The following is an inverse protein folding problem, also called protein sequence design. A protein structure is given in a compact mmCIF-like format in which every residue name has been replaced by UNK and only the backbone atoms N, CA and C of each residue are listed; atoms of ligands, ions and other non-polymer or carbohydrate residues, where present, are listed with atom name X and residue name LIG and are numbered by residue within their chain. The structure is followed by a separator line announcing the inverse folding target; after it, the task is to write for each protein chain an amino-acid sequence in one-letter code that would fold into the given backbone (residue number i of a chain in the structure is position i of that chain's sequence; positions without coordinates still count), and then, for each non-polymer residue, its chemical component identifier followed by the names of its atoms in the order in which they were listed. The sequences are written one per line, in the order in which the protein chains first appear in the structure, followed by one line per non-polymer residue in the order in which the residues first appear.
data_IF_379763427909
#
_entry.id   IF_379763427909
#
_cell.length_a   1.000
_cell.length_b   1.000
_cell.length_c   1.000
_cell.angle_alpha   90.00
_cell.angle_beta   90.00
_cell.angle_gamma   90.00
#
_symmetry.space_group_name_H-M   'P 1'
#
loop_
_entity.id
_entity.type
_entity.pdbx_description
1 polymer ?
#
# COMPACT_ATOMS: atom_id res chain seq x y z
N UNK A 1 38.78 25.00 15.81
CA UNK A 1 38.49 24.29 14.75
C UNK A 1 38.05 22.28 14.46
N UNK A 2 38.74 21.97 15.68
CA UNK A 2 38.58 20.73 15.98
C UNK A 2 37.57 20.05 16.60
N UNK A 3 36.57 20.85 17.34
CA UNK A 3 35.16 21.00 17.85
C UNK A 3 34.65 21.19 16.72
N UNK A 4 34.35 22.55 15.91
CA UNK A 4 33.25 21.91 14.55
C UNK A 4 33.27 20.75 14.02
N UNK A 5 34.79 19.78 13.56
CA UNK A 5 34.94 19.16 13.09
C UNK A 5 34.18 18.03 13.70
N UNK A 6 34.31 17.72 15.12
CA UNK A 6 33.42 17.10 15.72
C UNK A 6 31.91 16.91 15.66
N UNK A 7 31.49 17.91 15.79
CA UNK A 7 29.67 18.14 15.75
C UNK A 7 29.33 18.20 14.56
N UNK A 8 30.19 18.64 13.39
CA UNK A 8 29.75 18.19 11.93
C UNK A 8 29.86 17.07 11.73
N UNK A 9 30.61 16.02 12.13
CA UNK A 9 30.67 14.56 11.99
C UNK A 9 29.47 13.91 12.44
N UNK A 10 29.74 14.26 13.56
CA UNK A 10 28.23 13.76 14.64
C UNK A 10 27.11 14.09 13.99
N UNK A 11 26.79 14.99 13.57
CA UNK A 11 25.36 15.82 12.66
C UNK A 11 25.40 14.79 11.67
N UNK A 12 25.92 14.39 10.73
CA UNK A 12 26.30 13.99 9.43
C UNK A 12 25.65 12.18 10.01
N UNK A 13 26.25 11.86 11.14
CA UNK A 13 25.89 10.67 11.28
C UNK A 13 24.44 10.46 11.48
N UNK A 14 23.82 11.14 12.39
CA UNK A 14 22.46 11.36 12.47
C UNK A 14 21.87 11.33 11.08
N UNK A 15 21.78 12.22 9.67
CA UNK A 15 21.62 11.73 8.56
C UNK A 15 22.02 10.81 7.95
N UNK A 16 21.97 9.25 8.21
CA UNK A 16 22.51 8.02 7.71
C UNK A 16 21.38 7.07 7.88
N UNK A 17 20.89 7.66 9.02
CA UNK A 17 19.91 6.83 9.70
C UNK A 17 18.18 6.87 9.44
N UNK A 18 18.29 7.86 8.61
CA UNK A 18 16.85 8.38 7.39
C UNK A 18 16.91 7.17 5.80
N UNK A 19 17.50 5.65 6.68
CA UNK A 19 17.30 4.49 5.18
C UNK A 19 15.27 4.25 5.38
N UNK A 20 15.40 5.02 3.85
CA UNK A 20 14.18 5.03 3.96
C UNK A 20 13.17 3.89 4.46
N UNK A 21 12.42 3.95 5.15
CA UNK A 21 10.88 3.45 5.79
C UNK A 21 10.11 3.18 4.55
N UNK A 22 10.58 2.86 3.15
CA UNK A 22 9.47 2.15 2.79
C UNK A 22 9.88 1.09 2.54
N UNK A 23 9.08 0.29 3.81
CA UNK A 23 8.90 -0.95 4.26
C UNK A 23 7.72 -1.61 3.65
N UNK A 24 7.02 -0.53 2.66
CA UNK A 24 5.59 -1.02 2.40
C UNK A 24 6.29 -1.79 0.82
N UNK A 25 5.62 -2.87 0.72
CA UNK A 25 5.39 -3.69 -0.06
C UNK A 25 4.51 -2.70 -1.41
N UNK A 26 4.66 -2.10 -2.21
CA UNK A 26 4.02 -1.71 -3.38
C UNK A 26 3.01 -2.62 -3.21
N UNK A 27 1.34 -1.37 -2.92
CA UNK A 27 0.51 -1.40 -3.19
C UNK A 27 -0.38 -1.00 -4.22
N UNK A 28 -1.35 -1.02 -4.32
CA UNK A 28 -2.38 -0.70 -5.23
C UNK A 28 -4.07 -0.34 -5.22
N UNK A 29 -4.67 0.33 -5.43
CA UNK A 29 -5.79 0.97 -5.31
C UNK A 29 -6.76 -0.16 -6.11
N UNK A 30 -7.30 -1.17 -5.61
CA UNK A 30 -8.39 -1.88 -6.60
C UNK A 30 -9.34 -1.62 -7.13
N UNK A 31 -10.40 -2.26 -7.54
CA UNK A 31 -11.78 -1.74 -8.21
C UNK A 31 -13.02 -2.50 -7.93
N UNK A 32 -14.11 -2.02 -7.85
CA UNK A 32 -14.84 -2.92 -7.65
C UNK A 32 -15.36 -4.13 -8.69
N UNK A 33 -16.73 -4.47 -9.04
CA UNK A 33 -17.13 -5.21 -10.25
C UNK A 33 -17.91 -3.74 -11.40
N UNK A 34 -17.87 -2.51 -10.66
CA UNK A 34 -18.31 -1.68 -11.85
C UNK A 34 -17.53 -0.61 -12.17
N UNK A 35 -15.58 -1.54 -11.82
CA UNK A 35 -14.58 -0.79 -12.32
C UNK A 35 -14.76 0.80 -11.27
N UNK A 36 -14.92 0.89 -10.36
CA UNK A 36 -15.04 1.60 -9.39
C UNK A 36 -14.40 2.08 -8.24
N UNK A 37 -13.50 2.59 -7.48
CA UNK A 37 -12.33 2.61 -6.10
C UNK A 37 -13.72 2.18 -5.56
N UNK A 38 -12.80 1.24 -4.26
CA UNK A 38 -13.50 1.17 -2.74
C UNK A 38 -13.02 2.26 -2.44
N UNK A 39 -14.48 3.43 -2.30
CA UNK A 39 -14.04 4.72 -1.25
C UNK A 39 -14.26 4.06 0.26
N UNK A 40 -13.69 4.67 1.23
CA UNK A 40 -13.79 4.50 2.21
C UNK A 40 -13.98 5.36 3.53
N UNK A 41 -14.37 7.22 2.83
CA UNK A 41 -14.30 8.00 3.57
C UNK A 41 -15.64 8.18 4.51
N UNK A 42 -16.79 7.15 4.35
CA UNK A 42 -18.20 7.11 5.26
C UNK A 42 -17.78 5.81 5.68
N UNK A 43 -17.50 4.74 4.97
CA UNK A 43 -17.30 3.83 5.50
C UNK A 43 -16.15 2.64 5.82
N UNK A 44 -15.01 2.43 6.43
CA UNK A 44 -13.97 1.86 6.20
C UNK A 44 -14.17 0.47 6.17
N UNK A 45 -14.12 -0.16 4.67
CA UNK A 45 -13.99 -1.56 4.43
C UNK A 45 -12.77 -2.33 3.86
N UNK A 46 -11.60 -1.29 3.81
CA UNK A 46 -10.48 -2.17 2.99
C UNK A 46 -9.64 -3.19 3.48
N UNK A 47 -9.89 -3.87 4.27
CA UNK A 47 -9.22 -4.87 4.96
C UNK A 47 -9.80 -5.95 4.44
N UNK A 48 -11.69 -5.55 4.33
CA UNK A 48 -12.27 -6.48 3.16
C UNK A 48 -12.40 -6.65 2.14
N UNK A 49 -11.93 -5.54 1.30
CA UNK A 49 -11.99 -5.18 -0.03
C UNK A 49 -10.71 -5.90 -0.63
N UNK A 50 -9.32 -5.25 0.37
CA UNK A 50 -8.27 -5.96 -0.10
C UNK A 50 -8.09 -7.36 0.23
N UNK A 51 -8.57 -7.77 0.85
CA UNK A 51 -8.65 -9.75 0.89
C UNK A 51 -9.63 -10.49 0.12
N UNK A 52 -10.51 -9.47 -0.71
CA UNK A 52 -11.27 -9.99 -1.93
C UNK A 52 -10.10 -9.84 -2.68
N UNK A 53 -9.87 -9.10 -3.14
CA UNK A 53 -8.58 -9.04 -4.38
C UNK A 53 -6.87 -9.83 -4.04
N UNK A 54 -7.15 -10.71 -2.50
CA UNK A 54 -6.23 -11.34 -2.29
C UNK A 54 -5.04 -10.98 -2.17
N UNK A 55 -5.18 -9.48 -1.72
CA UNK A 55 -4.14 -8.77 -0.30
C UNK A 55 -4.14 -9.40 1.34
N UNK A 56 -2.82 -9.08 1.81
CA UNK A 56 -2.74 -9.30 2.95
C UNK A 56 -3.21 -8.38 3.64
N UNK A 57 -3.38 -7.20 3.81
CA UNK A 57 -3.47 -6.14 3.55
C UNK A 57 -4.13 -4.55 3.66
N UNK A 58 -4.92 -4.42 3.76
CA UNK A 58 -5.43 -2.69 3.32
C UNK A 58 -6.28 -1.94 3.95
N UNK A 59 -6.20 -0.36 3.91
CA UNK A 59 -6.21 0.76 4.64
C UNK A 59 -6.97 1.65 3.86
N UNK A 60 -7.42 2.72 4.60
CA UNK A 60 -7.93 4.36 3.84
C UNK A 60 -7.07 4.93 3.34
N UNK A 61 -6.89 5.24 2.17
CA UNK A 61 -5.69 6.10 1.90
C UNK A 61 -6.25 7.29 1.31
N UNK A 62 -6.29 8.59 0.69
CA UNK A 62 -7.04 9.78 0.52
C UNK A 62 -8.67 9.27 0.08
N UNK A 63 -8.73 8.78 0.35
CA UNK A 63 -10.60 8.41 0.77
C UNK A 63 -10.89 7.31 -0.13
N UNK A 64 -10.12 6.13 -1.13
CA UNK A 64 -10.04 5.12 -1.29
C UNK A 64 -8.99 3.67 -0.35
N UNK A 65 -9.75 2.58 -1.02
CA UNK A 65 -8.97 1.57 -0.17
C UNK A 65 -7.27 1.53 -0.96
N UNK A 66 -6.28 1.36 -0.08
CA UNK A 66 -4.87 0.63 -0.54
C UNK A 66 -4.43 -0.46 -0.10
N UNK A 67 -4.04 -1.26 -1.18
CA UNK A 67 -3.81 -2.77 -0.83
C UNK A 67 -2.31 -3.25 -0.66
N UNK A 68 -1.98 -3.30 0.23
CA UNK A 68 -0.57 -3.76 0.31
C UNK A 68 -0.14 -4.86 -0.60
N UNK A 69 0.69 -5.52 -1.42
CA UNK A 69 1.26 -6.46 -1.59
C UNK A 69 0.29 -6.88 -2.83
N UNK A 70 -0.68 -6.50 -3.25
CA UNK A 70 -1.42 -6.54 -4.47
C UNK A 70 -1.30 -6.53 -5.40
N UNK A 71 -0.79 -7.66 -6.50
CA UNK A 71 -0.61 -7.72 -7.60
C UNK A 71 -1.22 -6.99 -8.82
N UNK A 72 -0.38 -6.65 -9.50
CA UNK A 72 -1.85 -5.76 -10.73
C UNK A 72 -2.54 -6.48 -11.59
N UNK A 73 -2.27 -7.97 -11.51
CA UNK A 73 -3.47 -8.71 -12.29
C UNK A 73 -4.27 -8.99 -11.57
N UNK A 74 -4.93 -8.55 -10.20
CA UNK A 74 -5.56 -8.78 -9.14
C UNK A 74 -6.30 -7.49 -8.83
N UNK A 75 -6.07 -6.26 -9.32
CA UNK A 75 -6.13 -5.23 -9.44
C UNK A 75 -8.02 -5.08 -9.49
N UNK A 76 -8.67 -5.42 -10.62
CA UNK A 76 -9.88 -5.76 -11.08
C UNK A 76 -10.72 -7.02 -10.48
N UNK A 77 -12.24 -6.64 -9.72
CA UNK A 77 -12.54 -7.41 -9.32
C UNK A 77 -12.93 -9.13 -10.50
N UNK A 78 -13.12 -8.53 -11.76
CA UNK A 78 -13.45 -9.83 -12.45
C UNK A 78 -12.24 -10.10 -13.06
N UNK A 79 -11.10 -9.77 -12.85
CA UNK A 79 -9.82 -10.64 -13.38
C UNK A 79 -9.20 -11.75 -11.60
N UNK A 80 -9.78 -11.29 -10.48
CA UNK A 80 -9.90 -11.58 -9.49
C UNK A 80 -10.79 -13.02 -9.56
N UNK A 81 -11.99 -12.73 -10.18
CA UNK A 81 -13.31 -13.61 -9.89
C UNK A 81 -13.63 -14.86 -10.99
N UNK A 82 -12.24 -14.41 -12.36
CA UNK A 82 -12.09 -15.34 -13.39
C UNK A 82 -10.83 -16.55 -12.93
N UNK A 83 -9.95 -15.93 -12.08
CA UNK A 83 -9.19 -17.15 -11.45
C UNK A 83 -9.79 -17.98 -10.15
N UNK A 84 -10.92 -17.62 -9.41
CA UNK A 84 -11.02 -18.04 -8.41
C UNK A 84 -12.88 -19.10 -8.33
N UNK A 85 -13.40 -18.61 -10.01
CA UNK A 85 -14.89 -19.24 -10.04
C UNK A 85 -14.25 -19.47 -11.88
N UNK A 86 -14.17 -21.22 -11.81
CA UNK A 86 -14.10 -22.27 -12.64
C UNK A 86 -14.65 -21.94 -13.94
N UNK A 87 -16.08 -21.10 -13.91
CA UNK A 87 -17.06 -21.24 -14.80
C UNK A 87 -17.44 -19.67 -15.50
N UNK A 88 -16.52 -18.74 -15.17
CA UNK A 88 -16.97 -17.54 -15.83
C UNK A 88 -16.61 -17.59 -16.77
#
# INVERSE_FOLDING_TARGET
MKFFLIVSLAIASCFMEMKEVYAGTDGIYPVDFQGIFYECIIYNRCERDCKIHGASYGYCYAGVCYCEGLPEENKFFWDVMKKQCTYM
#
